data_IF_889950041589
#
_entry.id   IF_889950041589
#
_cell.length_a   1.000
_cell.length_b   1.000
_cell.length_c   1.000
_cell.angle_alpha   90.00
_cell.angle_beta   90.00
_cell.angle_gamma   90.00
#
_symmetry.space_group_name_H-M   'P 1'
#
loop_
_entity.id
_entity.type
_entity.pdbx_description
1 polymer ?
#
# COMPACT_ATOMS: atom_id res chain seq x y z
N UNK A 1 1.16 24.22 2.78
CA UNK A 1 2.66 23.61 2.58
C UNK A 1 1.94 21.66 2.30
N UNK A 2 2.16 21.15 1.06
CA UNK A 2 1.98 19.58 0.65
C UNK A 2 3.01 18.38 1.78
N UNK A 3 1.99 17.81 2.15
CA UNK A 3 2.33 16.27 2.53
C UNK A 3 2.80 15.37 1.88
N UNK A 4 3.70 15.19 1.56
CA UNK A 4 4.71 13.55 0.66
C UNK A 4 3.69 12.53 1.22
N UNK A 5 3.03 11.43 1.14
CA UNK A 5 2.81 10.19 1.77
C UNK A 5 3.27 8.82 1.01
N UNK A 6 3.77 8.24 1.48
CA UNK A 6 4.35 6.92 0.56
C UNK A 6 2.78 6.20 0.71
N UNK A 7 2.52 5.19 -0.37
CA UNK A 7 1.22 4.42 0.18
C UNK A 7 1.51 3.13 -0.78
N UNK A 8 1.78 1.65 0.34
CA UNK A 8 2.44 0.45 -0.31
C UNK A 8 0.75 0.00 -0.37
N UNK A 9 0.26 -0.93 -1.47
CA UNK A 9 -0.91 -1.65 -1.69
C UNK A 9 0.13 -3.60 -1.47
N UNK A 10 -0.41 -3.99 -0.83
CA UNK A 10 0.27 -5.75 -0.63
C UNK A 10 -1.00 -5.98 -0.67
N UNK A 11 -0.89 -7.44 -1.49
CA UNK A 11 -2.12 -8.21 -1.68
C UNK A 11 -1.47 -9.71 -2.08
N UNK A 12 -2.41 -10.77 -1.69
CA UNK A 12 -2.11 -12.34 -2.37
C UNK A 12 -2.77 -12.64 -3.82
N UNK A 13 -3.49 -11.25 -4.28
CA UNK A 13 -4.23 -11.30 -5.30
C UNK A 13 -3.77 -10.19 -6.32
N UNK A 14 -4.24 -9.53 -7.43
CA UNK A 14 -4.30 -8.20 -8.32
C UNK A 14 -3.79 -7.22 -6.98
N UNK A 15 -4.29 -7.22 -5.88
CA UNK A 15 -4.41 -5.81 -5.11
C UNK A 15 -5.56 -4.46 -5.70
N UNK A 16 -5.78 -4.93 -6.69
CA UNK A 16 -7.20 -3.83 -7.23
C UNK A 16 -8.08 -2.65 -6.33
N UNK A 17 -8.84 -3.45 -5.32
CA UNK A 17 -9.43 -2.78 -4.87
C UNK A 17 -8.55 -2.20 -3.42
N UNK A 18 -8.01 -2.66 -3.18
CA UNK A 18 -7.23 -1.83 -1.82
C UNK A 18 -6.64 -0.67 -2.62
N UNK A 19 -5.75 -0.56 -4.06
CA UNK A 19 -5.61 0.66 -4.90
C UNK A 19 -6.74 1.42 -4.70
N UNK A 20 -7.88 1.14 -5.40
CA UNK A 20 -8.79 1.98 -5.60
C UNK A 20 -9.17 2.91 -4.44
N UNK A 21 -9.45 2.37 -3.38
CA UNK A 21 -9.65 2.25 -1.71
C UNK A 21 -8.54 3.53 -1.23
N UNK A 22 -7.55 3.45 -1.62
CA UNK A 22 -6.48 4.14 -1.09
C UNK A 22 -6.17 5.49 -1.99
N UNK A 23 -6.38 5.46 -3.21
CA UNK A 23 -7.05 6.81 -4.46
C UNK A 23 -8.21 7.23 -3.77
N UNK A 24 -9.26 6.95 -3.68
CA UNK A 24 -10.88 7.45 -3.13
C UNK A 24 -10.11 8.08 -1.75
N UNK A 25 -9.20 7.38 -1.15
CA UNK A 25 -8.78 8.01 0.67
C UNK A 25 -8.37 9.30 0.37
N UNK A 26 -6.96 9.05 -0.76
CA UNK A 26 -6.35 10.35 -0.79
C UNK A 26 -6.79 11.63 -1.52
N UNK A 27 -7.93 11.32 -2.43
CA UNK A 27 -8.64 12.28 -3.03
C UNK A 27 -9.27 13.01 -2.22
N UNK A 28 -9.49 12.74 -1.02
CA UNK A 28 -10.26 13.56 0.11
C UNK A 28 -9.45 14.62 0.87
N UNK A 29 -7.89 14.48 0.37
CA UNK A 29 -6.89 15.22 1.47
C UNK A 29 -6.49 15.98 0.25
N UNK A 30 -6.65 17.66 -0.09
CA UNK A 30 -6.41 18.88 -0.74
C UNK A 30 -4.79 18.82 -0.75
N UNK A 31 -4.20 18.78 0.58
CA UNK A 31 -2.61 18.98 0.64
C UNK A 31 -1.73 17.71 0.71
N UNK A 32 -2.32 16.51 0.25
CA UNK A 32 -1.92 14.86 0.11
C UNK A 32 -1.24 15.22 -0.88
N UNK A 33 -0.07 14.41 -1.21
CA UNK A 33 0.69 14.05 -2.30
C UNK A 33 0.93 12.97 -2.18
N UNK A 34 0.88 11.66 -2.93
CA UNK A 34 1.06 10.31 -2.54
C UNK A 34 2.08 9.51 -3.95
N UNK A 35 2.87 8.76 -3.38
CA UNK A 35 3.38 7.95 -4.13
C UNK A 35 2.88 6.37 -3.45
N UNK A 36 1.70 6.09 -4.71
CA UNK A 36 1.71 4.73 -4.51
C UNK A 36 2.29 3.55 -5.14
N UNK A 37 2.97 2.37 -4.63
CA UNK A 37 3.45 1.51 -5.00
C UNK A 37 2.86 -0.14 -4.81
N UNK A 38 2.77 -0.24 -5.67
CA UNK A 38 1.67 -1.93 -5.32
C UNK A 38 2.62 -3.35 -5.21
N UNK A 39 2.32 -3.83 -4.54
CA UNK A 39 3.12 -5.64 -4.47
C UNK A 39 1.90 -6.47 -5.05
N UNK A 40 1.31 -6.89 -5.86
CA UNK A 40 0.91 -7.81 -6.10
C UNK A 40 1.32 -9.76 -5.92
N UNK A 41 0.55 -10.57 -6.05
CA UNK A 41 0.66 -11.88 -5.53
C UNK A 41 1.65 -12.17 -4.32
N UNK A 42 1.54 -11.81 -3.41
CA UNK A 42 2.17 -11.83 -2.10
C UNK A 42 2.05 -13.02 -1.36
N UNK A 43 2.33 -14.08 -1.34
CA UNK A 43 2.01 -15.73 -1.48
C UNK A 43 2.81 -16.04 -0.01
N UNK A 44 3.70 -15.43 0.17
CA UNK A 44 4.86 -16.15 1.38
C UNK A 44 4.90 -14.73 2.86
N UNK A 45 5.11 -15.66 3.41
CA UNK A 45 5.56 -14.51 4.62
C UNK A 45 6.69 -13.76 4.50
N UNK A 46 7.42 -15.05 3.63
CA UNK A 46 9.32 -14.09 3.49
C UNK A 46 9.52 -12.86 2.72
N UNK A 47 8.54 -12.65 1.59
CA UNK A 47 8.05 -11.67 0.30
C UNK A 47 7.40 -10.26 1.29
N UNK A 48 6.46 -10.97 2.49
CA UNK A 48 5.69 -9.78 2.86
C UNK A 48 6.74 -9.42 3.91
N UNK A 49 7.72 -10.07 4.68
CA UNK A 49 8.29 -9.78 5.72
C UNK A 49 9.62 -8.27 4.88
N UNK A 50 9.79 -8.72 3.61
CA UNK A 50 10.58 -8.21 3.12
C UNK A 50 9.96 -6.85 2.47
N UNK A 51 8.76 -6.72 1.88
CA UNK A 51 7.64 -5.84 1.96
C UNK A 51 7.59 -4.85 3.10
N UNK A 52 7.25 -5.45 3.83
CA UNK A 52 7.37 -4.51 5.26
C UNK A 52 8.32 -4.16 5.89
N UNK A 53 9.60 -4.37 5.63
CA UNK A 53 11.08 -3.97 6.10
C UNK A 53 11.01 -2.68 5.41
N UNK A 54 10.34 -2.97 3.27
CA UNK A 54 10.74 -1.54 3.15
C UNK A 54 9.47 -0.68 3.57
N UNK A 55 8.24 -1.10 3.85
CA UNK A 55 7.44 -0.01 3.87
C UNK A 55 7.88 0.97 5.21
N UNK A 56 8.22 0.12 6.07
CA UNK A 56 9.24 0.68 7.34
C UNK A 56 10.52 1.84 7.09
N UNK A 57 11.26 1.48 6.33
CA UNK A 57 11.89 2.14 6.05
C UNK A 57 11.61 3.60 5.20
N UNK A 58 10.29 3.57 4.34
CA UNK A 58 10.01 4.02 3.48
C UNK A 58 8.39 5.16 4.35
N UNK A 59 8.65 5.12 5.58
CA UNK A 59 7.53 5.60 6.28
C UNK A 59 6.14 5.23 5.87
N UNK A 60 5.77 3.83 4.83
CA UNK A 60 5.08 4.04 4.32
C UNK A 60 3.12 3.62 4.64
N UNK A 61 2.30 4.06 4.75
CA UNK A 61 0.89 3.49 5.14
C UNK A 61 0.40 2.38 4.19
N UNK A 62 -0.22 1.44 4.53
CA UNK A 62 -0.07 -0.08 4.16
C UNK A 62 -1.29 -0.18 3.80
N UNK A 63 -1.80 -0.49 3.01
CA UNK A 63 -3.36 -1.16 2.31
C UNK A 63 -3.37 -2.49 1.74
N UNK A 64 -3.87 -3.17 2.15
CA UNK A 64 -4.07 -4.38 2.21
C UNK A 64 -4.95 -5.42 1.95
N UNK A 65 -4.90 -6.02 1.10
CA UNK A 65 -6.12 -7.25 1.23
C UNK A 65 -5.49 -8.31 1.02
N UNK A 66 -5.33 -9.34 2.06
CA UNK A 66 -4.97 -11.13 2.33
C UNK A 66 -6.26 -12.09 2.28
N UNK A 67 -6.92 -13.10 1.23
CA UNK A 67 -7.77 -13.70 1.73
C UNK A 67 -7.51 -14.72 3.07
N UNK A 68 -8.42 -15.20 3.56
CA UNK A 68 -8.05 -15.79 4.93
C UNK A 68 -7.93 -17.55 4.72
N UNK A 69 -7.68 -17.71 3.60
CA UNK A 69 -7.08 -19.68 3.01
C UNK A 69 -6.33 -20.00 2.97
#
# INVERSE_FOLDING_TARGET
MTTKQNIYIISDSSGGTAQTIAQTAASQFQNLTTEIRRFPFVQTESMLAGILKLAKQNQAIIFHTFSQH
#
